data_IF_649315832378
#
_entry.id   IF_649315832378
#
_cell.length_a   1.000
_cell.length_b   1.000
_cell.length_c   1.000
_cell.angle_alpha   90.00
_cell.angle_beta   90.00
_cell.angle_gamma   90.00
#
_symmetry.space_group_name_H-M   'P 1'
#
loop_
_entity.id
_entity.type
_entity.pdbx_description
1 polymer ?
#
# COMPACT_ATOMS: atom_id res chain seq x y z
N UNK A 1 -40.54 -6.50 -5.58
CA UNK A 1 -40.04 -6.92 -4.21
C UNK A 1 -38.62 -6.82 -4.10
N UNK A 2 -37.49 -6.60 -5.54
CA UNK A 2 -36.20 -7.02 -5.82
C UNK A 2 -35.54 -5.22 -5.52
N UNK A 3 -36.18 -4.25 -5.73
CA UNK A 3 -35.36 -2.67 -5.42
C UNK A 3 -35.39 -2.52 -3.69
N UNK A 4 -35.77 -3.31 -3.27
CA UNK A 4 -35.33 -2.59 -1.40
C UNK A 4 -34.22 -3.75 -1.23
N UNK A 5 -34.14 -4.86 -1.72
CA UNK A 5 -32.98 -5.66 -1.55
C UNK A 5 -31.65 -4.94 -2.33
N UNK A 6 -31.87 -4.92 -3.26
CA UNK A 6 -30.88 -4.25 -4.01
C UNK A 6 -29.87 -2.64 -3.51
N UNK A 7 -30.84 -2.07 -2.81
CA UNK A 7 -30.51 -0.55 -1.90
C UNK A 7 -29.82 -1.22 -0.96
N UNK A 8 -30.24 -2.38 0.03
CA UNK A 8 -29.66 -2.44 1.06
C UNK A 8 -28.67 -3.01 0.72
N UNK A 9 -28.22 -4.04 0.17
CA UNK A 9 -26.83 -4.55 -0.33
C UNK A 9 -25.65 -3.29 -1.09
N UNK A 10 -26.15 -2.34 -1.58
CA UNK A 10 -25.65 -1.36 -1.91
C UNK A 10 -24.81 -0.64 -0.83
N UNK A 11 -26.42 0.12 0.22
CA UNK A 11 -25.86 0.45 1.28
C UNK A 11 -24.55 -0.49 2.13
N UNK A 12 -24.54 -1.34 2.46
CA UNK A 12 -23.91 -2.14 3.41
C UNK A 12 -22.40 -2.01 2.91
N UNK A 13 -22.32 -2.32 1.72
CA UNK A 13 -21.16 -2.12 1.31
C UNK A 13 -20.27 -1.05 1.21
N UNK A 14 -20.74 0.34 1.09
CA UNK A 14 -20.36 1.36 1.01
C UNK A 14 -20.29 1.69 2.79
N UNK A 15 -20.88 1.39 3.38
CA UNK A 15 -20.34 1.11 4.50
C UNK A 15 -19.08 0.59 4.62
N UNK A 16 -19.23 -0.43 4.43
CA UNK A 16 -17.78 -1.42 4.80
C UNK A 16 -16.63 -0.37 4.24
N UNK A 17 -16.61 -0.12 3.11
CA UNK A 17 -15.43 0.59 2.40
C UNK A 17 -15.31 1.70 3.13
N UNK A 18 -16.29 2.88 3.54
CA UNK A 18 -15.57 4.04 4.67
C UNK A 18 -15.01 3.17 5.85
N UNK A 19 -15.87 2.47 6.16
CA UNK A 19 -15.27 1.68 7.68
C UNK A 19 -13.78 1.24 7.20
N UNK A 20 -13.66 0.45 6.24
CA UNK A 20 -12.27 0.03 5.50
C UNK A 20 -11.44 1.77 5.42
N UNK A 21 -11.98 2.14 5.12
CA UNK A 21 -11.06 3.69 4.76
C UNK A 21 -10.40 4.61 5.89
N UNK A 22 -11.48 4.45 6.98
CA UNK A 22 -11.23 4.91 8.42
C UNK A 22 -10.19 4.21 9.17
N UNK A 23 -10.48 2.59 8.95
CA UNK A 23 -9.48 2.06 9.86
C UNK A 23 -8.03 2.11 9.25
N UNK A 24 -8.21 2.12 7.91
CA UNK A 24 -6.80 2.46 7.32
C UNK A 24 -5.90 3.48 7.79
N UNK A 25 -6.88 4.61 7.83
CA UNK A 25 -6.36 6.11 7.92
C UNK A 25 -5.82 6.25 9.50
N UNK A 26 -6.07 5.73 10.61
CA UNK A 26 -6.31 5.34 11.18
C UNK A 26 -4.78 4.99 11.82
N UNK A 27 -5.11 3.92 11.70
CA UNK A 27 -3.91 2.68 11.57
C UNK A 27 -2.52 3.03 11.35
N UNK A 28 -2.37 3.65 9.94
CA UNK A 28 -1.30 4.03 9.15
C UNK A 28 -0.95 5.87 10.48
N UNK A 29 -2.18 6.60 10.67
CA UNK A 29 -1.67 7.28 11.63
C UNK A 29 -0.86 7.65 12.56
N UNK A 30 -1.80 5.83 13.44
CA UNK A 30 -0.90 5.39 14.65
C UNK A 30 0.29 4.95 14.65
N UNK A 31 0.35 4.41 13.64
CA UNK A 31 2.18 3.96 13.78
C UNK A 31 3.28 4.52 13.53
N UNK A 32 2.44 5.74 12.81
CA UNK A 32 3.67 7.35 13.17
C UNK A 32 3.60 7.86 14.23
N UNK A 33 3.06 7.13 15.47
CA UNK A 33 3.32 7.79 17.08
C UNK A 33 4.00 6.72 17.56
N UNK A 34 4.55 5.66 16.67
CA UNK A 34 5.45 4.71 17.57
C UNK A 34 6.80 4.29 17.12
N UNK A 35 7.49 4.92 18.38
CA UNK A 35 9.75 5.00 18.16
C UNK A 35 9.80 3.90 17.85
N UNK A 36 10.91 4.12 17.35
CA UNK A 36 12.03 2.84 17.32
C UNK A 36 11.72 1.40 16.55
N UNK A 37 12.27 0.54 16.69
CA UNK A 37 11.99 -0.86 15.53
C UNK A 37 10.56 -1.00 15.12
N UNK A 38 9.74 -1.22 16.95
CA UNK A 38 8.27 -1.53 16.64
C UNK A 38 7.44 -0.99 15.55
N UNK A 39 8.07 0.89 15.79
CA UNK A 39 7.10 1.34 14.83
C UNK A 39 7.68 1.61 13.55
N UNK A 40 9.05 0.71 13.08
CA UNK A 40 8.95 0.32 11.68
C UNK A 40 7.94 -0.76 11.03
N UNK A 41 7.99 -1.42 11.74
CA UNK A 41 7.35 -2.68 11.57
C UNK A 41 5.74 -2.59 11.43
N UNK A 42 5.25 -1.50 12.67
CA UNK A 42 3.89 -0.88 12.39
C UNK A 42 3.69 0.03 11.30
N UNK A 43 4.52 0.89 11.01
CA UNK A 43 4.63 1.42 9.49
C UNK A 43 4.52 0.63 8.23
N UNK A 44 4.95 -0.57 8.21
CA UNK A 44 5.18 -1.63 7.00
C UNK A 44 4.05 -2.12 7.40
N UNK A 45 3.02 -2.69 8.58
CA UNK A 45 1.99 -3.21 8.58
C UNK A 45 0.76 -2.63 8.37
N UNK A 46 0.69 -1.27 8.41
CA UNK A 46 -0.63 -0.53 8.37
C UNK A 46 -0.38 0.80 7.60
N UNK A 47 1.21 1.62 7.45
CA UNK A 47 1.06 2.64 6.35
C UNK A 47 1.87 2.38 4.88
N UNK A 48 2.16 1.10 5.03
CA UNK A 48 2.97 0.90 3.45
C UNK A 48 1.61 0.70 2.47
N UNK A 49 1.95 0.75 1.15
CA UNK A 49 1.42 0.81 -0.10
C UNK A 49 1.11 -0.34 0.05
N UNK A 50 1.68 -1.84 0.12
CA UNK A 50 0.50 -3.27 0.23
C UNK A 50 -0.01 -3.30 1.21
N UNK A 51 -0.61 -2.52 2.15
CA UNK A 51 -1.79 -2.86 2.97
C UNK A 51 -2.78 -2.34 2.43
N UNK A 52 -3.24 -0.68 2.24
CA UNK A 52 -3.83 -0.13 1.36
C UNK A 52 -3.94 -0.51 0.16
N UNK A 53 -2.97 -0.67 -0.81
CA UNK A 53 -3.33 -1.84 -2.03
C UNK A 53 -4.22 -3.10 -2.05
N UNK A 54 -3.95 -4.09 -0.88
CA UNK A 54 -4.17 -5.53 -0.19
C UNK A 54 -5.84 -5.25 -0.42
N UNK A 55 -6.00 -4.05 0.25
CA UNK A 55 -7.32 -3.22 0.83
C UNK A 55 -8.44 -3.39 -0.28
N UNK A 56 -7.67 -2.49 -1.15
CA UNK A 56 -8.23 -1.95 -2.67
C UNK A 56 -8.67 -3.63 -3.61
N UNK A 57 -7.48 -4.08 -3.47
CA UNK A 57 -8.11 -5.31 -4.41
C UNK A 57 -8.69 -6.22 -3.61
N UNK A 58 -8.82 -6.60 -1.89
CA UNK A 58 -9.97 -7.15 -1.50
C UNK A 58 -11.39 -6.67 -1.74
N UNK A 59 -11.65 -5.52 -1.90
CA UNK A 59 -12.66 -4.47 -1.56
C UNK A 59 -13.66 -4.38 -3.47
N UNK A 60 -12.64 -4.55 -4.39
CA UNK A 60 -12.40 -5.15 -5.86
C UNK A 60 -13.20 -6.57 -5.83
N UNK A 61 -11.81 -7.29 -5.52
CA UNK A 61 -12.50 -8.76 -5.49
C UNK A 61 -14.00 -9.15 -4.78
N UNK A 62 -14.14 -8.49 -4.00
CA UNK A 62 -15.76 -9.01 -3.37
C UNK A 62 -16.84 -7.67 -4.19
N UNK A 63 -16.36 -6.86 -4.54
CA UNK A 63 -17.90 -6.28 -5.73
C UNK A 63 -18.32 -7.00 -6.63
N UNK A 64 -19.41 -6.97 -6.98
CA UNK A 64 -20.31 -7.68 -7.88
C UNK A 64 -20.23 -7.22 -9.10
N UNK A 65 -19.88 -6.56 -9.43
CA UNK A 65 -19.35 -5.85 -10.83
C UNK A 65 -18.46 -4.86 -11.07
N UNK A 66 -17.48 -5.03 -12.06
CA UNK A 66 -16.17 -4.35 -12.48
C UNK A 66 -16.27 -2.99 -12.33
N UNK A 67 -17.24 -1.76 -12.37
CA UNK A 67 -17.65 -1.12 -12.02
C UNK A 67 -17.19 -0.19 -11.11
N UNK A 68 -18.40 -1.48 -9.89
CA UNK A 68 -18.30 -1.14 -8.76
C UNK A 68 -17.15 -1.74 -7.95
N UNK A 69 -16.05 -2.25 -8.81
CA UNK A 69 -15.02 -3.08 -8.00
C UNK A 69 -13.64 -1.93 -8.02
N UNK A 70 -13.92 -1.14 -9.17
CA UNK A 70 -12.79 0.36 -9.29
C UNK A 70 -13.20 1.51 -8.37
N UNK A 71 -15.12 1.57 -8.42
CA UNK A 71 -15.35 2.86 -7.93
C UNK A 71 -15.16 2.91 -6.61
N UNK A 72 -15.42 1.66 -5.58
CA UNK A 72 -15.57 1.59 -4.29
C UNK A 72 -13.64 0.67 -3.55
N UNK A 73 -12.92 0.59 -5.11
CA UNK A 73 -11.42 0.00 -4.67
C UNK A 73 -10.78 2.04 -4.42
N UNK A 74 -10.87 2.43 -5.68
CA UNK A 74 -10.66 3.88 -5.22
C UNK A 74 -11.28 5.14 -4.60
N UNK A 75 -12.56 4.64 -4.07
CA UNK A 75 -12.85 5.43 -2.68
C UNK A 75 -12.58 5.26 -1.76
N UNK A 76 -11.82 3.56 -2.17
CA UNK A 76 -11.66 3.54 -0.38
C UNK A 76 -9.99 4.24 -0.14
N UNK A 77 -8.84 4.04 -1.20
CA UNK A 77 -7.91 4.42 -1.46
C UNK A 77 -7.87 6.43 -1.36
N UNK A 78 -8.54 7.06 -1.97
CA UNK A 78 -8.54 8.36 -1.88
C UNK A 78 -8.95 8.99 -0.35
N UNK A 79 -10.15 7.72 0.20
CA UNK A 79 -10.91 8.42 1.56
C UNK A 79 -9.68 8.25 2.52
N UNK A 80 -9.04 6.90 2.71
CA UNK A 80 -7.92 6.90 3.49
C UNK A 80 -7.05 7.39 3.78
N UNK A 81 -6.14 8.25 2.57
CA UNK A 81 -5.39 9.14 1.98
C UNK A 81 -5.43 10.13 2.52
N UNK A 82 -6.65 11.12 2.14
CA UNK A 82 -7.68 12.36 3.05
C UNK A 82 -7.57 11.77 4.16
N UNK A 83 -8.05 10.89 5.15
CA UNK A 83 -8.15 10.92 6.55
C UNK A 83 -6.53 10.91 7.32
N UNK A 84 -5.94 10.12 6.22
CA UNK A 84 -4.36 10.39 7.23
C UNK A 84 -3.63 11.56 7.06
N UNK A 85 -4.07 12.09 6.11
CA UNK A 85 -3.05 13.54 5.54
C UNK A 85 -3.75 14.77 6.34
N UNK A 86 -5.31 14.44 6.71
CA UNK A 86 -5.89 15.19 7.61
C UNK A 86 -5.68 15.16 9.16
N UNK A 87 -5.47 13.54 9.25
CA UNK A 87 -4.80 13.66 10.72
C UNK A 87 -3.21 14.40 11.09
N UNK A 88 -2.75 14.08 9.96
CA UNK A 88 -0.82 14.76 10.24
C UNK A 88 -1.28 16.26 10.08
N UNK A 89 -2.23 16.92 9.12
CA UNK A 89 -2.70 18.43 9.61
C UNK A 89 -3.07 19.00 10.97
N UNK A 90 -3.72 18.24 11.29
CA UNK A 90 -4.77 18.66 12.25
C UNK A 90 -4.53 18.16 13.92
N UNK A 91 -3.58 17.32 13.86
CA UNK A 91 -3.46 16.57 14.85
C UNK A 91 -1.64 16.67 15.24
N UNK A 92 -1.25 15.65 14.31
CA UNK A 92 0.09 15.37 14.55
C UNK A 92 1.00 16.54 14.32
N UNK A 93 0.41 17.81 13.44
CA UNK A 93 1.02 19.00 13.28
C UNK A 93 2.44 19.28 13.08
N UNK A 94 2.58 18.08 12.12
CA UNK A 94 4.16 17.83 11.79
C UNK A 94 4.86 18.82 10.55
N UNK A 95 3.92 19.73 10.60
CA UNK A 95 4.29 20.89 9.21
C UNK A 95 4.55 22.00 10.27
N UNK A 96 4.52 22.20 11.54
CA UNK A 96 4.56 23.50 12.57
C UNK A 96 5.81 23.47 13.71
N UNK A 97 6.72 24.27 13.71
CA UNK A 97 6.93 24.33 14.91
C UNK A 97 8.97 24.29 14.40
N UNK A 98 8.94 24.31 13.02
CA UNK A 98 10.24 24.14 12.67
C UNK A 98 10.70 26.07 12.58
N UNK A 99 12.40 26.17 12.66
CA UNK A 99 12.55 27.52 12.93
C UNK A 99 14.03 27.11 11.59
N UNK A 100 14.03 28.15 10.44
CA UNK A 100 14.99 28.24 9.30
C UNK A 100 16.24 28.76 9.81
N UNK A 101 17.70 28.89 9.29
CA UNK A 101 18.48 29.21 10.04
C UNK A 101 18.85 30.59 9.79
N UNK A 102 17.59 31.27 8.87
CA UNK A 102 17.64 32.97 9.48
C UNK A 102 16.22 33.20 10.17
N UNK A 103 16.30 32.04 11.28
CA UNK A 103 15.26 32.45 12.45
C UNK A 103 13.57 32.88 12.16
N UNK A 104 13.15 32.57 10.75
CA UNK A 104 11.83 32.30 10.25
C UNK A 104 11.93 31.48 10.56
N UNK A 105 9.87 30.95 10.72
CA UNK A 105 9.02 29.50 10.78
C UNK A 105 9.11 29.05 9.75
N UNK A 106 9.48 27.68 9.96
CA UNK A 106 9.68 26.72 8.65
C UNK A 106 8.31 26.27 8.22
N UNK A 107 7.10 26.81 8.56
CA UNK A 107 5.75 26.52 8.68
C UNK A 107 5.17 26.34 7.42
N UNK A 108 5.57 27.47 6.68
CA UNK A 108 4.86 27.14 5.32
C UNK A 108 6.14 25.90 3.74
N UNK A 109 6.82 25.81 4.47
CA UNK A 109 7.81 24.54 4.03
C UNK A 109 7.43 23.20 4.15
N UNK A 110 7.08 23.23 5.71
CA UNK A 110 6.23 22.01 6.16
C UNK A 110 5.05 21.84 5.35
N UNK A 111 4.11 22.62 5.58
CA UNK A 111 2.81 22.89 4.80
C UNK A 111 3.04 22.16 3.32
N UNK A 112 3.64 23.04 2.33
CA UNK A 112 4.43 22.56 1.10
C UNK A 112 4.37 20.90 1.23
N UNK A 113 5.19 20.71 1.93
CA UNK A 113 5.64 19.00 1.79
C UNK A 113 4.01 18.45 1.74
N UNK A 114 3.76 18.58 3.13
CA UNK A 114 2.61 17.91 3.61
C UNK A 114 1.31 17.94 2.10
N UNK A 115 1.07 19.01 1.48
CA UNK A 115 0.32 19.17 0.17
C UNK A 115 1.13 18.45 -0.96
N UNK A 116 2.08 18.53 -1.46
CA UNK A 116 2.67 18.22 -2.02
C UNK A 116 2.55 16.22 -1.87
N UNK A 117 2.93 15.55 -0.97
CA UNK A 117 2.98 14.51 -0.78
C UNK A 117 1.62 13.79 -0.42
N UNK A 118 0.78 14.60 -0.05
CA UNK A 118 -0.71 14.54 -0.41
C UNK A 118 -1.46 14.18 -1.89
N UNK A 119 -0.92 15.45 -2.64
CA UNK A 119 -1.41 15.13 -4.02
C UNK A 119 -0.52 13.99 -4.68
N UNK A 120 0.51 13.26 -4.08
CA UNK A 120 1.15 12.19 -4.84
C UNK A 120 0.77 10.99 -4.35
N UNK A 121 0.13 11.01 -3.52
CA UNK A 121 -1.19 9.75 -2.90
C UNK A 121 -2.04 9.65 -3.21
N UNK A 122 -2.63 11.01 -3.50
CA UNK A 122 -4.00 10.94 -4.06
C UNK A 122 -3.49 10.71 -5.88
N UNK A 123 -3.04 10.90 -6.16
CA UNK A 123 -2.55 10.65 -7.45
C UNK A 123 -2.51 9.25 -7.69
N UNK A 124 -1.01 8.49 -6.70
CA UNK A 124 -1.70 7.25 -7.08
C UNK A 124 -2.90 6.54 -6.64
N UNK A 125 -3.57 7.13 -5.47
CA UNK A 125 -5.08 6.30 -5.53
C UNK A 125 -5.77 6.69 -6.40
N UNK A 126 -5.78 7.52 -7.50
CA UNK A 126 -6.66 7.66 -8.84
C UNK A 126 -6.30 6.85 -9.80
N UNK A 127 -4.94 5.92 -9.43
CA UNK A 127 -4.46 5.24 -10.58
C UNK A 127 -4.49 3.75 -10.07
N UNK A 128 -3.80 3.58 -9.00
CA UNK A 128 -3.51 2.76 -8.13
C UNK A 128 -5.11 1.33 -7.89
N UNK A 129 -6.46 2.43 -7.44
CA UNK A 129 -7.58 1.82 -7.19
C UNK A 129 -8.30 1.33 -8.16
N UNK A 130 -8.29 1.78 -9.37
CA UNK A 130 -8.82 1.20 -10.92
C UNK A 130 -8.17 -0.03 -10.85
N UNK A 131 -6.70 0.25 -11.27
CA UNK A 131 -6.09 -1.38 -11.20
C UNK A 131 -6.25 -2.34 -10.01
N UNK A 132 -6.40 -2.21 -9.35
CA UNK A 132 -5.84 -3.08 -8.00
C UNK A 132 -7.41 -3.92 -7.89
N UNK A 133 -8.53 -2.85 -7.99
CA UNK A 133 -9.81 -2.50 -8.14
C UNK A 133 -10.16 -4.15 -9.10
N UNK A 134 -10.12 -3.62 -10.47
CA UNK A 134 -10.31 -4.43 -11.46
C UNK A 134 -9.48 -6.00 -11.43
N UNK A 135 -8.42 -5.60 -10.93
CA UNK A 135 -7.44 -7.03 -10.85
C UNK A 135 -8.43 -8.11 -9.69
N UNK A 136 -8.88 -7.44 -8.67
CA UNK A 136 -9.63 -8.19 -7.15
C UNK A 136 -10.23 -8.70 -7.98
N UNK A 137 -11.79 -8.01 -8.88
CA UNK A 137 -12.15 -8.52 -9.89
C UNK A 137 -12.29 -9.77 -11.05
N UNK A 138 -11.29 -9.46 -11.63
CA UNK A 138 -10.34 -10.70 -12.91
C UNK A 138 -10.10 -11.83 -11.54
N UNK A 139 -9.29 -11.90 -10.53
CA UNK A 139 -9.26 -12.93 -9.64
C UNK A 139 -10.59 -13.67 -9.22
N UNK A 140 -12.21 -12.80 -9.26
CA UNK A 140 -12.79 -13.34 -9.01
C UNK A 140 -13.64 -14.20 -9.82
N UNK A 141 -13.98 -13.56 -10.81
CA UNK A 141 -14.55 -14.07 -11.96
C UNK A 141 -14.33 -14.16 -13.37
N UNK A 142 -12.86 -14.32 -12.99
CA UNK A 142 -11.86 -14.61 -14.51
C UNK A 142 -11.61 -16.38 -14.81
N UNK A 143 -11.18 -16.29 -15.54
CA UNK A 143 -10.91 -18.07 -15.81
C UNK A 143 -9.77 -17.92 -15.28
N UNK A 144 -8.86 -19.75 -15.46
CA UNK A 144 -7.76 -19.92 -14.23
C UNK A 144 -6.58 -18.95 -14.95
N UNK A 145 -6.63 -18.67 -15.87
CA UNK A 145 -5.17 -18.46 -16.67
C UNK A 145 -5.42 -16.58 -16.07
N UNK A 146 -6.63 -15.98 -16.70
CA UNK A 146 -6.62 -14.85 -15.96
C UNK A 146 -6.40 -14.55 -15.14
N UNK A 147 -6.87 -15.20 -14.38
CA UNK A 147 -6.84 -15.15 -12.64
C UNK A 147 -5.74 -15.49 -12.01
N UNK A 148 -4.79 -16.16 -12.50
CA UNK A 148 -3.59 -16.15 -12.43
C UNK A 148 -2.36 -15.25 -12.63
N UNK A 149 -2.59 -14.55 -13.87
CA UNK A 149 -1.97 -13.75 -14.57
C UNK A 149 -2.38 -12.17 -13.26
N UNK A 150 -3.66 -11.83 -13.17
CA UNK A 150 -3.95 -10.71 -12.26
C UNK A 150 -3.61 -11.49 -10.60
N UNK A 151 -3.78 -12.39 -10.48
CA UNK A 151 -3.08 -12.70 -8.94
C UNK A 151 -1.70 -12.74 -8.62
N UNK A 152 -0.61 -13.09 -10.03
CA UNK A 152 0.64 -12.96 -10.22
C UNK A 152 1.22 -11.33 -10.41
N UNK A 153 0.07 -10.57 -10.94
CA UNK A 153 0.57 -9.26 -11.41
C UNK A 153 0.34 -8.19 -9.78
N UNK A 154 -0.78 -8.44 -9.01
CA UNK A 154 -0.55 -8.15 -7.84
C UNK A 154 0.30 -8.23 -6.96
N UNK A 155 0.42 -9.23 -6.65
CA UNK A 155 1.54 -9.78 -5.85
C UNK A 155 2.76 -9.35 -5.78
N UNK A 156 3.33 -8.57 -7.75
CA UNK A 156 4.50 -8.43 -7.99
C UNK A 156 4.07 -6.94 -7.92
N UNK A 157 3.05 -6.22 -7.96
CA UNK A 157 3.26 -4.75 -8.13
C UNK A 157 3.18 -4.60 -6.48
N UNK A 158 2.24 -5.40 -5.41
CA UNK A 158 2.20 -5.31 -4.25
C UNK A 158 4.15 -5.21 -3.54
N UNK A 159 4.85 -5.97 -3.92
CA UNK A 159 5.93 -6.43 -3.34
C UNK A 159 7.30 -5.11 -3.82
N UNK A 160 7.16 -4.95 -4.72
CA UNK A 160 7.87 -4.31 -5.73
C UNK A 160 8.58 -3.21 -4.63
N UNK A 161 7.79 -2.15 -3.91
CA UNK A 161 8.81 -1.48 -2.79
C UNK A 161 9.26 -2.14 -1.88
N UNK A 162 9.21 -3.15 -1.34
CA UNK A 162 9.95 -4.15 -0.37
C UNK A 162 11.33 -4.87 -1.33
N UNK A 163 11.13 -4.67 -2.42
CA UNK A 163 12.55 -5.01 -3.55
C UNK A 163 13.29 -3.97 -3.72
N UNK A 164 12.56 -3.14 -4.29
CA UNK A 164 13.39 -1.89 -4.33
C UNK A 164 14.24 -1.26 -2.79
N UNK A 165 14.01 -1.53 -1.76
CA UNK A 165 14.58 -1.52 -0.62
C UNK A 165 15.46 -2.12 -0.45
N UNK A 166 15.29 -3.42 -0.41
CA UNK A 166 16.51 -5.00 -0.31
C UNK A 166 17.24 -4.32 -1.41
N UNK A 167 17.14 -3.97 -2.48
CA UNK A 167 18.08 -3.64 -3.80
C UNK A 167 19.18 -2.21 -3.45
N UNK A 168 18.27 -1.81 -2.85
CA UNK A 168 19.36 0.07 -2.45
C UNK A 168 20.05 -0.25 -0.93
N UNK A 169 19.26 -1.26 0.05
CA UNK A 169 20.00 -1.42 1.42
C UNK A 169 19.88 -2.68 1.62
N UNK A 170 20.65 -3.79 1.01
CA UNK A 170 21.09 -4.94 1.31
C UNK A 170 20.78 -5.40 2.87
N UNK A 171 20.13 -6.29 3.04
CA UNK A 171 19.81 -6.98 4.56
C UNK A 171 21.43 -7.19 5.40
N UNK A 172 22.45 -8.02 4.33
CA UNK A 172 23.22 -8.34 5.02
C UNK A 172 23.94 -7.11 5.47
N UNK A 173 23.90 -5.85 4.86
CA UNK A 173 25.08 -5.20 4.95
C UNK A 173 23.83 -4.22 5.87
N UNK A 174 23.04 -4.29 6.30
CA UNK A 174 22.16 -3.45 7.92
C UNK A 174 22.32 -4.36 8.92
N UNK A 175 22.63 -5.67 8.83
CA UNK A 175 23.02 -6.87 9.89
C UNK A 175 24.76 -6.99 10.16
N UNK A 176 25.45 -5.88 9.68
CA UNK A 176 26.80 -5.99 10.22
C UNK A 176 27.25 -4.38 11.23
N UNK A 177 26.27 -3.82 10.98
CA UNK A 177 26.33 -2.59 12.46
C UNK A 177 26.10 -3.07 13.78
N UNK A 178 27.84 -2.45 14.09
CA UNK A 178 27.84 -2.85 15.36
C UNK A 178 27.85 -1.99 16.51
N UNK A 179 26.91 -1.17 16.38
CA UNK A 179 26.71 -0.23 17.51
C UNK A 179 25.31 -0.70 17.95
N UNK A 180 25.03 -1.08 19.02
CA UNK A 180 24.07 -2.00 19.44
C UNK A 180 22.30 -1.26 19.74
N UNK A 181 22.49 0.40 19.52
CA UNK A 181 21.54 1.37 19.86
C UNK A 181 20.92 1.15 18.37
N UNK A 182 22.28 1.41 17.29
CA UNK A 182 21.41 1.31 15.76
C UNK A 182 21.14 -0.07 15.34
N UNK A 183 21.61 -0.79 15.75
CA UNK A 183 21.30 -2.30 15.18
C UNK A 183 20.03 -2.67 15.42
N UNK A 184 19.12 -2.57 16.33
CA UNK A 184 18.24 -2.41 16.59
C UNK A 184 17.08 -1.74 15.66
N UNK A 185 17.53 -0.47 15.46
CA UNK A 185 16.43 -0.02 14.59
C UNK A 185 16.76 -0.88 13.27
N UNK A 186 17.97 -0.61 12.63
CA UNK A 186 18.20 -1.32 11.55
C UNK A 186 17.79 -2.83 11.34
N UNK A 187 17.93 -3.39 12.67
CA UNK A 187 16.50 -5.12 12.21
C UNK A 187 15.11 -4.60 12.28
N UNK A 188 14.68 -3.69 12.68
CA UNK A 188 13.56 -3.30 12.70
C UNK A 188 13.13 -2.72 11.12
N UNK A 189 13.81 -2.39 10.66
CA UNK A 189 13.70 -1.74 8.90
C UNK A 189 13.68 -3.13 8.28
N UNK A 190 15.20 -3.61 8.31
CA UNK A 190 15.33 -5.35 7.72
C UNK A 190 13.95 -6.19 7.94
N UNK A 191 13.50 -6.49 9.01
CA UNK A 191 11.84 -6.66 9.16
C UNK A 191 10.74 -6.34 8.20
N UNK A 192 10.71 -5.17 8.72
CA UNK A 192 9.70 -4.14 7.64
C UNK A 192 9.42 -4.43 6.36
N UNK A 193 10.83 -4.27 5.44
CA UNK A 193 10.93 -4.49 4.56
C UNK A 193 10.98 -5.84 3.81
N UNK A 194 11.29 -6.86 4.98
CA UNK A 194 10.74 -8.18 4.28
C UNK A 194 9.40 -8.53 4.65
N UNK A 195 9.02 -8.01 5.64
CA UNK A 195 7.01 -7.93 5.51
C UNK A 195 6.75 -7.68 4.43
N UNK A 196 7.07 -6.66 3.80
CA UNK A 196 6.63 -6.19 2.46
C UNK A 196 6.49 -6.74 1.47
N UNK A 197 7.42 -7.88 1.23
CA UNK A 197 8.05 -8.84 0.39
C UNK A 197 7.17 -10.18 0.65
N UNK A 198 7.33 -11.03 1.91
CA UNK A 198 6.89 -12.27 2.25
C UNK A 198 5.40 -12.04 2.32
N UNK A 199 4.36 -11.10 2.60
CA UNK A 199 3.10 -11.30 2.56
C UNK A 199 2.54 -10.94 1.37
N UNK A 200 2.86 -10.66 0.43
CA UNK A 200 1.97 -10.74 -1.00
C UNK A 200 2.47 -11.82 -1.48
N UNK A 201 3.44 -12.81 -1.48
CA UNK A 201 3.90 -13.56 -1.02
C UNK A 201 2.92 -15.04 -1.05
N UNK A 202 2.60 -15.07 0.52
CA UNK A 202 1.57 -15.21 1.38
C UNK A 202 0.12 -15.21 0.58
N UNK A 203 -0.10 -13.86 0.67
CA UNK A 203 -1.21 -13.95 -0.20
C UNK A 203 -1.73 -14.58 -1.51
N UNK A 204 -0.83 -14.37 -2.23
CA UNK A 204 -0.39 -15.11 -3.29
C UNK A 204 -0.48 -16.74 -3.70
N UNK A 205 0.21 -17.33 -2.30
CA UNK A 205 0.20 -18.67 -2.02
C UNK A 205 -1.63 -19.11 -1.74
N UNK A 206 -2.24 -18.34 -0.87
CA UNK A 206 -3.71 -18.35 -0.65
C UNK A 206 -4.40 -18.28 -1.58
N UNK A 207 -4.33 -17.41 -2.88
CA UNK A 207 -5.18 -17.15 -3.49
C UNK A 207 -5.23 -18.58 -4.85
N UNK A 208 -3.53 -18.96 -5.04
CA UNK A 208 -2.79 -20.13 -5.66
C UNK A 208 -3.56 -21.29 -5.06
N UNK A 209 -3.79 -21.62 -4.16
CA UNK A 209 -3.99 -22.95 -3.00
C UNK A 209 -5.69 -22.72 -3.14
N UNK A 210 -6.53 -21.31 -3.03
CA UNK A 210 -8.48 -21.10 -3.07
C UNK A 210 -9.04 -21.56 -4.66
N UNK A 211 -7.91 -20.68 -5.05
CA UNK A 211 -8.65 -20.66 -7.00
C UNK A 211 -8.14 -21.87 -7.75
N UNK A 212 -6.98 -22.99 -6.68
CA UNK A 212 -6.49 -24.38 -7.87
C UNK A 212 -5.43 -23.33 -9.31
N UNK A 213 -5.12 -22.22 -8.47
CA UNK A 213 -4.11 -21.58 -9.55
C UNK A 213 -2.85 -22.98 -9.81
N UNK A 214 -2.65 -23.25 -9.64
CA UNK A 214 -1.43 -23.99 -8.70
C UNK A 214 -0.87 -25.02 -10.01
N UNK A 215 -1.98 -25.10 -11.52
CA UNK A 215 -2.30 -26.17 -12.64
C UNK A 215 -1.50 -24.89 -13.52
N UNK A 216 -1.61 -23.80 -13.64
CA UNK A 216 -1.22 -22.71 -14.37
C UNK A 216 -0.26 -21.49 -13.65
N UNK A 217 0.62 -22.28 -12.87
CA UNK A 217 1.67 -21.84 -11.56
C UNK A 217 3.27 -21.13 -12.65
N UNK A 218 3.39 -21.19 -13.95
CA UNK A 218 4.48 -20.49 -14.59
C UNK A 218 3.59 -19.08 -15.31
N UNK A 219 2.79 -19.45 -15.08
CA UNK A 219 2.16 -18.05 -15.95
C UNK A 219 1.88 -16.90 -14.42
N UNK A 220 1.46 -17.41 -13.26
CA UNK A 220 1.15 -17.03 -12.15
C UNK A 220 2.59 -16.33 -11.93
N UNK A 221 3.56 -16.80 -11.61
CA UNK A 221 5.26 -16.73 -11.50
C UNK A 221 5.61 -15.61 -12.54
N UNK A 222 5.21 -15.58 -13.42
CA UNK A 222 5.95 -14.61 -14.47
C UNK A 222 5.38 -13.77 -14.67
N UNK A 223 4.26 -13.27 -14.62
CA UNK A 223 3.34 -12.24 -14.00
C UNK A 223 3.39 -12.21 -12.74
N UNK A 224 3.85 -12.16 -11.87
CA UNK A 224 4.53 -11.69 -10.43
C UNK A 224 6.22 -11.11 -10.68
N UNK A 225 6.61 -11.94 -11.36
CA UNK A 225 8.20 -11.03 -11.57
C UNK A 225 8.43 -10.48 -12.21
N UNK A 226 7.57 -10.21 -13.66
CA UNK A 226 7.42 -9.03 -14.62
C UNK A 226 6.77 -7.78 -13.92
N UNK A 227 6.00 -8.09 -13.15
CA UNK A 227 4.64 -6.34 -12.30
C UNK A 227 5.79 -6.53 -11.33
N UNK A 228 6.26 -7.37 -10.58
CA UNK A 228 7.50 -6.96 -9.31
C UNK A 228 8.71 -6.19 -9.47
N UNK A 229 9.08 -6.50 -10.80
CA UNK A 229 10.39 -5.68 -11.37
C UNK A 229 9.70 -4.65 -12.29
N UNK A 230 9.26 -4.06 -12.94
CA UNK A 230 8.53 -3.02 -12.96
C UNK A 230 8.11 -1.98 -12.29
N UNK A 231 6.94 -2.79 -10.91
CA UNK A 231 7.05 -2.14 -9.66
C UNK A 231 8.54 -1.63 -8.72
N UNK A 232 9.58 -2.51 -8.52
CA UNK A 232 10.71 -2.32 -8.39
C UNK A 232 11.62 -1.38 -9.01
N UNK A 233 11.40 -1.35 -10.55
CA UNK A 233 12.41 -0.32 -11.09
C UNK A 233 11.48 1.17 -10.68
N UNK A 234 9.77 1.07 -11.29
CA UNK A 234 8.88 2.25 -10.91
C UNK A 234 9.64 3.19 -9.32
N UNK A 235 9.39 2.06 -8.22
CA UNK A 235 10.06 2.74 -7.07
C UNK A 235 11.66 3.33 -7.28
N UNK A 236 12.62 3.16 -7.89
CA UNK A 236 13.66 3.48 -7.73
C UNK A 236 13.71 4.40 -8.82
N UNK A 237 13.15 4.38 -9.72
CA UNK A 237 13.00 6.22 -10.60
C UNK A 237 12.46 7.01 -9.38
N UNK A 238 11.49 6.93 -8.81
CA UNK A 238 10.40 8.15 -7.53
C UNK A 238 11.32 8.01 -6.50
N UNK A 239 12.26 7.23 -6.10
CA UNK A 239 13.54 7.77 -5.44
C UNK A 239 14.50 8.33 -5.92
N UNK A 240 15.26 8.23 -7.05
CA UNK A 240 15.94 8.61 -7.52
C UNK A 240 15.32 10.44 -7.94
N UNK A 241 14.37 10.35 -8.17
CA UNK A 241 13.55 11.96 -8.58
C UNK A 241 13.50 12.37 -7.24
N UNK A 242 13.10 11.88 -6.04
CA UNK A 242 13.11 13.18 -4.31
C UNK A 242 14.67 13.04 -4.49
N UNK A 243 15.37 12.41 -4.35
CA UNK A 243 17.15 12.69 -4.21
C UNK A 243 17.66 13.47 -5.44
N UNK A 244 16.94 14.05 -6.05
CA UNK A 244 17.85 15.02 -7.48
C UNK A 244 17.68 16.26 -7.08
N UNK A 245 16.38 16.72 -6.30
CA UNK A 245 16.05 18.13 -5.12
C UNK A 245 16.37 18.82 -4.38
#
# INVERSE_FOLDING_TARGET
MTDVAVGGSCRSHAAVVAAAAVALGLLAFSADSVAGGVGQVLIALTSSGFVWGLAAFLVGRSAATAKRAVGSATALLVLATLLYYLLVLVVSRRWSGGTLEDGTSADLLGLRSVAMMTALWLTGSLIGGPVLGLLGHIVRVGNVSTSALAAGSVCGLLSGEGWQAVMLAPPWQLLTVSDPYQAEFFRGVVVGELVKIVLPIVVLAWLGTAHRLWRVWPTLLTAAIASGALSAALWYVLYAAAHSI
#
